data_IF_336017168175
#
_entry.id   IF_336017168175
#
_cell.length_a   1.000
_cell.length_b   1.000
_cell.length_c   1.000
_cell.angle_alpha   90.00
_cell.angle_beta   90.00
_cell.angle_gamma   90.00
#
_symmetry.space_group_name_H-M   'P 1'
#
loop_
_entity.id
_entity.type
_entity.pdbx_description
1 polymer ?
#
# COMPACT_ATOMS: atom_id res chain seq x y z
N UNK A 1 -0.97 18.41 21.38
CA UNK A 1 -0.31 17.49 21.01
C UNK A 1 1.53 18.26 21.64
N UNK A 2 2.14 17.35 21.95
CA UNK A 2 3.14 18.00 22.36
C UNK A 2 4.61 17.70 20.98
N UNK A 3 5.66 19.15 20.75
CA UNK A 3 6.49 18.94 20.14
C UNK A 3 6.92 17.77 19.68
N UNK A 4 7.70 16.60 20.62
CA UNK A 4 8.13 15.51 20.40
C UNK A 4 6.94 14.46 19.58
N UNK A 5 5.69 14.41 20.28
CA UNK A 5 4.54 14.06 19.21
C UNK A 5 4.30 14.02 18.02
N UNK A 6 4.84 15.33 17.44
CA UNK A 6 4.24 15.66 15.99
C UNK A 6 5.53 15.23 14.96
N UNK A 7 6.90 15.66 16.23
CA UNK A 7 8.11 15.01 15.32
C UNK A 7 8.28 13.15 15.00
N UNK A 8 7.69 12.65 15.79
CA UNK A 8 7.18 10.79 15.62
C UNK A 8 6.47 10.95 14.51
N UNK A 9 5.44 11.33 14.37
CA UNK A 9 4.32 10.84 13.77
C UNK A 9 4.86 11.55 12.73
N UNK A 10 5.54 12.52 12.25
CA UNK A 10 6.06 13.16 10.71
C UNK A 10 7.38 12.13 10.51
N UNK A 11 8.28 11.81 11.09
CA UNK A 11 8.74 10.79 11.05
C UNK A 11 7.93 9.39 10.38
N UNK A 12 7.02 9.09 11.35
CA UNK A 12 6.55 7.66 11.10
C UNK A 12 5.97 7.96 9.54
N UNK A 13 5.34 8.90 9.35
CA UNK A 13 4.30 9.11 7.85
C UNK A 13 5.40 8.83 6.88
N UNK A 14 6.96 9.44 6.81
CA UNK A 14 7.85 9.65 5.81
C UNK A 14 8.33 8.67 5.54
N UNK A 15 8.50 7.19 6.87
CA UNK A 15 8.96 6.10 6.81
C UNK A 15 7.85 5.31 6.34
N UNK A 16 6.64 5.38 6.53
CA UNK A 16 5.76 4.43 5.85
C UNK A 16 5.60 4.51 4.35
N UNK A 17 5.34 6.08 4.25
CA UNK A 17 5.81 6.73 2.89
C UNK A 17 6.91 5.78 2.29
N UNK A 18 7.73 5.86 1.97
CA UNK A 18 9.37 5.67 1.75
C UNK A 18 8.99 3.46 1.52
N UNK A 19 8.63 2.86 3.00
CA UNK A 19 8.47 1.46 2.49
C UNK A 19 7.67 1.31 1.69
N UNK A 20 6.24 2.05 1.84
CA UNK A 20 5.19 1.58 0.63
C UNK A 20 5.79 2.14 -0.58
N UNK A 21 6.26 2.95 -0.78
CA UNK A 21 7.07 3.42 -2.18
C UNK A 21 7.87 2.44 -2.95
N UNK A 22 9.17 1.75 -2.07
CA UNK A 22 10.04 0.97 -2.14
C UNK A 22 8.99 -0.44 -2.71
N UNK A 23 8.14 -0.93 -1.44
CA UNK A 23 7.31 -2.16 -2.26
C UNK A 23 6.94 -2.52 -2.97
N UNK A 24 5.63 -1.17 -3.25
CA UNK A 24 4.98 -0.54 -4.30
C UNK A 24 6.02 -0.64 -5.87
N UNK A 25 6.71 0.29 -5.95
CA UNK A 25 7.76 0.46 -7.18
C UNK A 25 8.22 -0.83 -7.76
N UNK A 26 8.44 -2.10 -6.85
CA UNK A 26 9.19 -3.39 -6.84
C UNK A 26 8.42 -3.87 -7.70
N UNK A 27 7.18 -4.35 -6.75
CA UNK A 27 5.49 -5.23 -7.23
C UNK A 27 5.38 -4.46 -8.82
N UNK A 28 5.43 -2.90 -9.05
CA UNK A 28 4.87 -2.57 -10.47
C UNK A 28 5.78 -3.40 -11.58
N UNK A 29 7.27 -2.77 -11.08
CA UNK A 29 8.06 -3.67 -12.14
C UNK A 29 7.90 -4.69 -12.29
N UNK A 30 7.68 -5.64 -11.58
CA UNK A 30 7.63 -7.28 -11.70
C UNK A 30 6.31 -7.21 -12.57
N UNK A 31 5.18 -6.62 -12.35
CA UNK A 31 4.28 -6.90 -12.77
C UNK A 31 4.47 -6.58 -14.54
N UNK A 32 4.97 -5.04 -14.95
CA UNK A 32 5.05 -5.43 -16.09
C UNK A 32 6.12 -5.89 -16.92
N UNK A 33 6.85 -6.25 -15.95
CA UNK A 33 8.27 -6.92 -16.60
C UNK A 33 7.84 -8.27 -17.07
N UNK A 34 6.65 -9.10 -16.20
CA UNK A 34 5.52 -10.14 -16.45
C UNK A 34 4.73 -10.48 -17.43
N UNK A 35 4.53 -9.30 -17.33
CA UNK A 35 3.01 -9.13 -18.73
C UNK A 35 3.34 -8.21 -19.89
N UNK A 36 4.25 -7.98 -20.02
CA UNK A 36 4.43 -6.95 -21.23
C UNK A 36 4.07 -7.04 -22.42
N UNK A 37 3.87 -8.67 -22.80
CA UNK A 37 3.30 -8.87 -24.20
C UNK A 37 2.10 -8.71 -24.01
N UNK A 38 1.25 -8.71 -23.18
CA UNK A 38 -0.28 -8.69 -23.25
C UNK A 38 -0.44 -7.15 -23.00
N UNK A 39 -0.22 -6.01 -22.36
CA UNK A 39 0.22 -5.23 -21.93
C UNK A 39 0.48 -4.16 -23.50
N UNK A 40 1.42 -4.80 -24.54
CA UNK A 40 1.75 -4.49 -26.02
C UNK A 40 0.62 -4.92 -26.83
N UNK A 41 0.26 -5.95 -26.75
CA UNK A 41 -1.20 -6.29 -27.39
C UNK A 41 -2.51 -5.83 -27.07
N UNK A 42 -2.89 -5.11 -25.90
CA UNK A 42 -3.85 -4.62 -25.48
C UNK A 42 -4.10 -3.07 -25.84
N UNK A 43 -2.54 -2.48 -26.09
CA UNK A 43 -2.96 -1.35 -26.30
C UNK A 43 -2.98 -0.51 -28.25
N UNK A 44 -2.08 -2.19 -28.97
CA UNK A 44 -2.04 -2.31 -30.07
C UNK A 44 -3.73 -2.70 -30.53
N UNK A 45 -4.75 -3.17 -29.17
CA UNK A 45 -5.83 -3.64 -30.12
C UNK A 45 -6.88 -2.18 -29.81
N UNK A 46 -6.34 -1.21 -28.68
CA UNK A 46 -7.30 -0.11 -28.29
C UNK A 46 -7.15 1.27 -28.98
N UNK A 47 -5.88 1.18 -29.89
CA UNK A 47 -5.43 2.01 -31.08
C UNK A 47 -4.64 3.14 -29.83
N UNK A 48 -4.86 3.28 -28.66
CA UNK A 48 -4.33 4.06 -27.20
C UNK A 48 -2.66 4.08 -27.02
N UNK A 49 -1.98 5.23 -26.49
CA UNK A 49 -0.76 5.17 -26.17
C UNK A 49 -0.86 4.05 -24.97
N UNK A 50 0.18 3.43 -24.85
CA UNK A 50 0.76 2.35 -24.17
C UNK A 50 1.04 2.62 -22.53
N UNK A 51 1.22 4.64 -22.62
CA UNK A 51 0.94 5.31 -21.23
C UNK A 51 -0.39 5.11 -20.37
N UNK A 52 -1.47 5.47 -21.07
CA UNK A 52 -2.60 5.75 -20.62
C UNK A 52 -3.39 4.21 -20.40
N UNK A 53 -2.59 2.87 -21.32
CA UNK A 53 -3.34 1.60 -20.20
C UNK A 53 -2.50 1.53 -19.25
N UNK A 54 -1.46 1.85 -19.05
CA UNK A 54 -0.59 1.33 -17.72
C UNK A 54 -1.43 2.41 -16.56
N UNK A 55 -1.51 3.62 -16.91
CA UNK A 55 -1.82 4.39 -15.66
C UNK A 55 -3.29 3.66 -15.27
N UNK A 56 -4.32 3.30 -16.26
CA UNK A 56 -5.72 3.05 -15.65
C UNK A 56 -5.51 1.86 -15.26
N UNK A 57 -4.36 1.05 -15.32
CA UNK A 57 -4.37 -0.61 -15.03
C UNK A 57 -3.28 -0.59 -13.44
N UNK A 58 -2.43 0.88 -13.35
CA UNK A 58 -1.23 0.62 -12.03
C UNK A 58 -2.72 1.37 -10.72
N UNK A 59 -3.15 2.28 -11.31
CA UNK A 59 -3.75 2.96 -10.35
C UNK A 59 -4.72 2.28 -9.23
N UNK A 60 -5.91 0.89 -10.00
CA UNK A 60 -5.89 0.39 -8.69
C UNK A 60 -5.74 -0.71 -8.03
N UNK A 61 -4.34 -1.26 -8.75
CA UNK A 61 -3.53 -1.73 -8.79
C UNK A 61 -2.95 -1.11 -7.13
N UNK A 62 -2.10 -0.21 -7.02
CA UNK A 62 -1.54 0.08 -6.09
C UNK A 62 -2.46 0.44 -4.91
N UNK A 63 -3.74 1.00 -5.43
CA UNK A 63 -4.52 0.54 -3.88
C UNK A 63 -4.67 -0.48 -3.48
N UNK A 64 -5.19 -1.60 -4.19
CA UNK A 64 -5.11 -2.77 -3.80
C UNK A 64 -3.90 -3.76 -2.79
N UNK A 65 -2.60 -2.85 -3.65
CA UNK A 65 -1.73 -3.34 -3.08
C UNK A 65 -1.02 -2.53 -1.27
N UNK A 66 -2.26 -1.35 -1.47
CA UNK A 66 -2.06 -0.77 0.08
C UNK A 66 -2.51 -1.24 0.43
N UNK A 67 -4.09 -1.59 0.48
CA UNK A 67 -4.85 -2.77 1.18
C UNK A 67 -4.49 -4.17 2.12
N UNK A 68 -3.68 -4.74 0.82
CA UNK A 68 -2.72 -6.28 1.17
C UNK A 68 -1.99 -5.89 2.03
N UNK A 69 -0.84 -4.74 1.91
CA UNK A 69 0.13 -5.00 2.65
C UNK A 69 0.24 -3.58 3.59
N UNK A 70 -0.93 -2.90 3.81
CA UNK A 70 -1.29 -1.96 4.86
C UNK A 70 -0.98 -2.53 6.45
N UNK A 71 -0.83 -3.21 6.74
CA UNK A 71 -0.96 -4.02 8.39
C UNK A 71 0.76 -4.59 8.40
N UNK A 72 1.93 -5.41 7.56
CA UNK A 72 2.51 -5.32 7.61
C UNK A 72 3.24 -3.74 7.30
N UNK A 73 3.31 -3.02 6.71
CA UNK A 73 3.64 -1.87 6.43
C UNK A 73 3.71 -0.80 7.69
N UNK A 74 2.46 -0.98 8.25
CA UNK A 74 2.18 -0.28 9.47
C UNK A 74 3.17 -0.61 10.32
N UNK A 75 3.30 -1.65 10.69
CA UNK A 75 4.08 -2.93 11.90
C UNK A 75 6.01 -2.41 11.00
N UNK A 76 6.34 -2.29 9.79
CA UNK A 76 7.62 -2.34 9.29
C UNK A 76 7.90 -0.81 9.64
N UNK A 77 7.09 0.15 9.39
CA UNK A 77 7.55 1.43 9.68
C UNK A 77 7.52 2.19 11.00
N UNK A 78 6.70 1.00 11.76
CA UNK A 78 6.94 1.39 13.89
C UNK A 78 8.14 0.93 14.06
N UNK A 79 9.05 -0.24 13.27
CA UNK A 79 10.24 -0.91 14.02
C UNK A 79 11.46 -0.28 13.59
N UNK A 80 10.98 0.55 11.91
CA UNK A 80 11.98 1.92 11.34
C UNK A 80 11.94 2.66 11.79
N UNK A 81 11.37 3.33 12.73
CA UNK A 81 11.39 4.86 13.28
C UNK A 81 11.90 4.68 14.63
N UNK A 82 11.49 3.42 15.62
CA UNK A 82 11.72 2.75 16.46
C UNK A 82 13.36 2.77 16.58
N UNK A 83 13.93 1.97 15.46
CA UNK A 83 15.28 1.63 15.38
C UNK A 83 16.15 3.12 14.67
N UNK A 84 15.39 3.93 13.85
CA UNK A 84 15.98 5.31 13.93
C UNK A 84 16.05 5.80 15.18
N UNK A 85 15.00 6.38 16.22
CA UNK A 85 14.93 6.67 17.46
C UNK A 85 16.27 6.23 18.26
N UNK A 86 16.78 5.20 17.89
CA UNK A 86 17.87 4.23 18.67
C UNK A 86 19.20 4.63 18.30
N UNK A 87 19.40 4.64 16.96
CA UNK A 87 20.31 4.80 15.96
C UNK A 87 20.43 6.10 16.21
N UNK A 88 20.14 7.29 16.34
CA UNK A 88 20.58 8.63 16.88
C UNK A 88 20.52 9.12 18.01
N UNK A 89 20.44 8.19 18.96
CA UNK A 89 20.38 8.58 20.09
C UNK A 89 19.40 9.02 21.04
N UNK A 90 17.96 9.42 19.72
CA UNK A 90 17.31 10.34 20.64
C UNK A 90 16.41 9.68 21.49
N UNK A 91 16.37 8.14 21.70
CA UNK A 91 14.91 7.25 22.42
C UNK A 91 16.11 7.16 23.89
N UNK A 92 17.26 7.24 23.70
CA UNK A 92 18.18 7.78 25.19
C UNK A 92 18.00 9.04 26.00
N UNK A 93 18.00 9.58 25.10
CA UNK A 93 17.99 10.73 25.20
C UNK A 93 16.54 11.23 26.13
N UNK A 94 15.54 11.46 25.38
CA UNK A 94 13.98 11.22 25.92
C UNK A 94 14.04 10.52 27.33
N UNK A 95 14.64 9.35 27.82
CA UNK A 95 14.58 8.72 28.34
C UNK A 95 15.63 9.43 29.76
N UNK A 96 16.44 10.15 29.62
CA UNK A 96 17.03 10.83 30.33
C UNK A 96 16.67 12.03 30.65
N UNK A 97 15.76 12.30 29.91
CA UNK A 97 15.33 13.60 30.07
C UNK A 97 13.62 13.02 31.31
N UNK A 98 13.60 11.42 31.50
CA UNK A 98 12.36 11.79 32.28
C UNK A 98 11.55 11.05 31.90
N UNK A 99 11.83 11.28 30.39
CA UNK A 99 10.33 11.29 29.33
C UNK A 99 9.88 9.35 29.43
N UNK A 100 8.49 8.82 30.07
CA UNK A 100 8.78 7.60 30.31
C UNK A 100 8.18 6.94 28.81
N UNK A 101 8.97 5.71 28.25
CA UNK A 101 9.11 4.92 27.02
C UNK A 101 7.34 4.99 26.77
N UNK A 102 6.41 4.98 27.29
CA UNK A 102 5.55 4.67 27.39
C UNK A 102 4.41 5.57 26.46
N UNK A 103 5.39 7.06 26.82
CA UNK A 103 4.98 8.23 26.11
C UNK A 103 5.05 8.50 24.21
N UNK A 104 6.58 7.76 24.41
CA UNK A 104 7.03 7.82 22.82
C UNK A 104 6.45 6.38 21.93
N UNK A 105 6.01 5.35 22.51
CA UNK A 105 5.38 4.37 21.85
C UNK A 105 3.58 4.71 21.71
N UNK A 106 2.85 5.51 22.56
CA UNK A 106 1.82 5.65 22.55
C UNK A 106 1.91 6.63 21.07
N UNK A 107 2.48 7.67 20.51
CA UNK A 107 1.98 8.18 19.00
C UNK A 107 2.01 7.37 18.12
N UNK A 108 3.18 6.59 18.12
CA UNK A 108 3.37 5.26 16.97
C UNK A 108 2.21 4.31 16.95
N UNK A 109 1.81 3.61 18.03
CA UNK A 109 0.23 3.11 18.49
C UNK A 109 -1.15 3.24 17.48
N UNK A 110 -0.89 4.72 17.89
CA UNK A 110 -2.27 5.72 17.50
C UNK A 110 -1.91 5.99 15.90
N UNK A 111 -0.66 5.92 15.84
CA UNK A 111 -0.59 6.56 14.21
C UNK A 111 -1.19 5.03 13.27
N UNK A 112 -0.10 3.90 13.48
CA UNK A 112 -0.58 2.65 13.41
C UNK A 112 -2.05 1.99 12.98
N UNK A 113 -2.55 2.18 14.05
CA UNK A 113 -3.72 2.19 14.40
C UNK A 113 -4.53 2.73 13.64
N UNK A 114 -4.45 4.29 13.34
CA UNK A 114 -4.71 5.01 12.26
C UNK A 114 -4.75 4.72 10.63
N UNK A 115 -3.47 4.30 10.50
CA UNK A 115 -2.87 3.30 9.11
C UNK A 115 -4.19 2.53 8.67
N UNK A 116 -4.49 0.99 9.38
CA UNK A 116 -4.80 0.69 9.26
C UNK A 116 -6.35 0.17 9.54
N UNK A 117 -7.02 1.18 10.18
CA UNK A 117 -8.35 1.19 10.19
C UNK A 117 -8.54 2.17 8.71
N UNK A 118 -7.64 3.36 8.33
CA UNK A 118 -7.25 3.66 6.76
C UNK A 118 -7.91 3.18 5.72
N UNK A 119 -6.91 1.76 5.73
CA UNK A 119 -6.71 0.99 5.04
C UNK A 119 -8.32 0.18 5.18
N UNK A 120 -8.88 -0.35 6.11
CA UNK A 120 -10.72 -0.76 6.25
C UNK A 120 -11.08 -0.25 5.64
N UNK A 121 -10.94 1.34 5.98
CA UNK A 121 -12.34 2.17 5.27
C UNK A 121 -12.19 2.10 3.75
N UNK A 122 -11.05 2.65 3.14
CA UNK A 122 -10.89 2.57 2.01
C UNK A 122 -11.12 1.06 1.31
N UNK A 123 -11.08 -0.22 1.91
CA UNK A 123 -11.26 -1.60 1.49
C UNK A 123 -12.76 -1.44 1.50
N UNK A 124 -13.62 -1.25 2.53
CA UNK A 124 -14.74 -0.87 2.46
C UNK A 124 -15.83 -0.18 1.73
N UNK A 125 -15.05 0.60 1.34
CA UNK A 125 -15.43 1.83 0.22
C UNK A 125 -15.12 1.72 -1.08
N UNK A 126 -13.95 1.03 -1.62
CA UNK A 126 -13.31 0.80 -2.84
C UNK A 126 -13.54 -0.76 -3.12
N UNK A 127 -14.33 -1.51 -2.33
CA UNK A 127 -14.72 -3.44 -2.78
C UNK A 127 -15.97 -2.74 -3.18
N UNK A 128 -16.93 -2.38 -2.80
CA UNK A 128 -17.98 -2.02 -3.92
C UNK A 128 -18.09 -1.51 -4.87
N UNK A 129 -17.35 -0.57 -5.16
CA UNK A 129 -16.93 0.37 -6.07
C UNK A 129 -16.40 -0.41 -7.21
N UNK A 130 -15.62 -1.51 -7.43
CA UNK A 130 -15.02 -2.10 -7.92
C UNK A 130 -15.42 -3.56 -7.79
N UNK A 131 -16.51 -3.77 -7.74
CA UNK A 131 -17.16 -5.14 -8.00
C UNK A 131 -17.32 -5.34 -9.09
N UNK A 132 -17.76 -4.48 -10.13
CA UNK A 132 -17.54 -4.50 -11.57
C UNK A 132 -16.46 -4.48 -12.51
N UNK A 133 -15.11 -4.09 -11.53
CA UNK A 133 -14.16 -4.17 -12.47
C UNK A 133 -13.49 -5.45 -12.11
N UNK A 134 -13.40 -5.91 -10.70
CA UNK A 134 -12.94 -6.70 -10.13
C UNK A 134 -13.52 -8.45 -11.16
N UNK A 135 -14.59 -8.44 -11.29
CA UNK A 135 -14.53 -9.67 -12.32
C UNK A 135 -14.21 -9.63 -13.55
N UNK A 136 -13.21 -8.65 -13.86
CA UNK A 136 -12.28 -8.80 -15.26
C UNK A 136 -11.16 -9.00 -14.53
N UNK A 137 -10.94 -10.23 -14.11
CA UNK A 137 -9.46 -10.54 -14.24
C UNK A 137 -9.09 -10.13 -15.91
N UNK A 138 -7.67 -10.03 -15.76
CA UNK A 138 -6.63 -9.71 -17.03
C UNK A 138 -6.75 -11.23 -17.64
N UNK A 139 -6.95 -12.44 -17.52
CA UNK A 139 -7.23 -13.88 -17.68
C UNK A 139 -8.42 -13.11 -18.96
N UNK A 140 -9.51 -12.46 -18.51
CA UNK A 140 -10.33 -12.17 -19.38
C UNK A 140 -10.54 -11.29 -20.89
N UNK A 141 -9.54 -10.36 -20.70
CA UNK A 141 -9.28 -9.54 -21.64
C UNK A 141 -8.35 -10.23 -22.99
N UNK A 142 -8.29 -11.32 -23.27
CA UNK A 142 -7.88 -12.48 -23.75
C UNK A 142 -9.25 -12.72 -24.73
N UNK A 143 -10.25 -12.89 -23.96
CA UNK A 143 -11.75 -13.47 -24.68
C UNK A 143 -11.62 -14.78 -25.18
N UNK A 144 -10.93 -15.85 -24.19
CA UNK A 144 -10.98 -17.03 -24.75
C UNK A 144 -11.46 -17.94 -23.34
N UNK A 145 -12.05 -17.49 -22.17
CA UNK A 145 -12.53 -18.58 -21.32
C UNK A 145 -14.31 -18.27 -21.73
N UNK A 146 -14.68 -19.58 -22.45
CA UNK A 146 -15.50 -20.19 -22.35
C UNK A 146 -16.19 -20.74 -20.89
N UNK A 147 -17.12 -19.36 -20.29
CA UNK A 147 -17.62 -19.67 -19.16
C UNK A 147 -18.62 -20.64 -19.33
N UNK A 148 -18.76 -22.24 -19.16
CA UNK A 148 -19.03 -23.23 -19.50
C UNK A 148 -19.64 -22.57 -17.63
N UNK A 149 -21.11 -22.20 -17.76
CA UNK A 149 -21.73 -21.96 -16.45
C UNK A 149 -21.73 -23.63 -15.98
N UNK A 150 -21.31 -23.63 -14.95
CA UNK A 150 -21.88 -25.06 -14.18
C UNK A 150 -23.22 -24.57 -13.28
N UNK A 151 -24.01 -24.98 -13.59
CA UNK A 151 -25.26 -24.91 -12.58
C UNK A 151 -25.40 -25.63 -11.50
N UNK A 152 -25.44 -24.58 -10.33
CA UNK A 152 -25.18 -25.96 -9.28
C UNK A 152 -26.49 -25.90 -8.94
N UNK A 153 -26.62 -27.28 -8.89
CA UNK A 153 -28.05 -27.69 -8.16
C UNK A 153 -27.62 -27.99 -6.67
#
# INVERSE_FOLDING_TARGET
>A
MTRIDRYILALYSRTLLICFLSVAGLMVVVQIFTNLDEFMRYADKLETSLLEVLVDYFTPYVVMLFERLSGMLALLAMLFVIAWLNKTNEFTALLAAGVAKRRVVRPLMLASAFVVVSAVAIRELVIPKYQDQLDRQPQDLSGDLNRQLRPMY
#
